data_IF_615284643038
#
_entry.id   IF_615284643038
#
_cell.length_a   1.000
_cell.length_b   1.000
_cell.length_c   1.000
_cell.angle_alpha   90.00
_cell.angle_beta   90.00
_cell.angle_gamma   90.00
#
_symmetry.space_group_name_H-M   'P 1'
#
loop_
_entity.id
_entity.type
_entity.pdbx_description
1 polymer ?
#
# COMPACT_ATOMS: atom_id res chain seq x y z
N UNK A 1 -3.66 7.79 -3.50
CA UNK A 1 -3.29 8.78 -2.20
C UNK A 1 -2.92 10.13 -2.22
N UNK A 2 -3.02 10.71 -1.57
CA UNK A 2 -2.34 12.29 -1.23
C UNK A 2 -1.16 12.18 -0.76
N UNK A 3 -0.04 12.93 -0.92
CA UNK A 3 1.09 12.75 -0.15
C UNK A 3 1.05 13.47 1.28
N UNK A 4 0.08 14.55 1.59
CA UNK A 4 -0.44 14.79 2.36
C UNK A 4 -0.88 14.15 3.66
N UNK A 5 -1.72 12.83 2.86
CA UNK A 5 -1.97 11.98 4.23
C UNK A 5 -0.82 10.91 4.25
N UNK A 6 0.11 10.52 3.31
CA UNK A 6 1.00 9.79 3.46
C UNK A 6 1.47 10.41 4.73
N UNK A 7 2.23 11.06 4.64
CA UNK A 7 2.89 12.42 5.83
C UNK A 7 1.85 12.35 7.01
N UNK A 8 0.79 12.63 7.27
CA UNK A 8 -0.07 11.97 8.55
C UNK A 8 0.14 10.82 9.37
N UNK A 9 0.05 9.99 8.21
CA UNK A 9 0.67 8.91 8.31
C UNK A 9 1.67 8.29 9.50
N UNK A 10 2.74 9.40 8.54
CA UNK A 10 3.87 8.96 9.54
C UNK A 10 4.41 9.83 10.55
N UNK A 11 3.47 11.30 10.67
CA UNK A 11 3.20 11.86 11.94
C UNK A 11 2.51 10.77 13.05
N UNK A 12 1.35 10.05 12.74
CA UNK A 12 0.72 9.93 13.91
C UNK A 12 1.40 8.27 14.07
N UNK A 13 2.56 7.61 13.28
CA UNK A 13 3.45 6.85 13.55
C UNK A 13 4.60 7.08 14.94
N UNK A 14 5.09 8.10 14.23
CA UNK A 14 5.78 8.85 15.20
C UNK A 14 5.27 9.26 16.63
N UNK A 15 4.25 9.39 16.63
CA UNK A 15 3.77 10.14 18.14
C UNK A 15 3.34 9.21 18.25
N UNK A 16 2.90 7.75 18.16
CA UNK A 16 2.55 7.04 19.00
C UNK A 16 3.74 5.91 19.32
N UNK A 17 4.71 6.15 18.53
CA UNK A 17 5.80 5.88 19.45
C UNK A 17 6.45 6.43 20.45
N UNK A 18 6.50 7.48 20.41
CA UNK A 18 6.93 8.46 21.15
C UNK A 18 6.27 8.53 22.84
N UNK A 19 4.52 8.85 22.65
CA UNK A 19 3.69 9.02 23.91
C UNK A 19 2.80 8.18 23.56
N UNK A 20 2.06 7.90 22.48
CA UNK A 20 1.24 6.76 22.41
C UNK A 20 -0.03 7.85 21.16
N UNK A 21 -1.14 7.19 21.14
CA UNK A 21 -2.00 7.68 20.39
C UNK A 21 -3.15 7.96 21.14
N UNK A 22 -4.19 9.02 21.45
CA UNK A 22 -5.26 8.79 22.02
C UNK A 22 -6.50 8.19 20.82
N UNK A 23 -7.63 7.78 21.48
CA UNK A 23 -8.63 7.31 20.26
C UNK A 23 -8.93 7.50 19.47
N UNK A 24 -9.33 8.98 19.48
CA UNK A 24 -9.62 9.64 17.95
C UNK A 24 -8.48 9.23 17.00
N UNK A 25 -7.50 9.55 17.82
CA UNK A 25 -5.84 9.60 16.80
C UNK A 25 -6.01 8.33 16.14
N UNK A 26 -6.07 7.49 17.01
CA UNK A 26 -5.86 5.71 16.70
C UNK A 26 -6.95 5.49 15.51
N UNK A 27 -8.00 5.83 15.64
CA UNK A 27 -9.22 5.84 14.31
C UNK A 27 -8.82 6.48 13.27
N UNK A 28 -8.35 7.81 13.23
CA UNK A 28 -7.53 8.91 12.50
C UNK A 28 -6.81 7.67 11.96
N UNK A 29 -5.55 7.17 12.40
CA UNK A 29 -4.60 6.22 11.50
C UNK A 29 -4.69 4.95 11.22
N UNK A 30 -6.01 4.54 11.91
CA UNK A 30 -6.86 3.19 11.08
C UNK A 30 -7.15 3.55 10.05
N UNK A 31 -8.35 4.64 9.82
CA UNK A 31 -9.03 4.85 8.63
C UNK A 31 -7.83 5.18 7.40
N UNK A 32 -6.84 6.50 7.54
CA UNK A 32 -5.42 6.62 6.60
C UNK A 32 -5.10 5.20 6.47
N UNK A 33 -4.60 4.27 7.37
CA UNK A 33 -4.09 3.25 6.61
C UNK A 33 -5.24 2.15 5.98
N UNK A 34 -6.27 1.99 6.11
CA UNK A 34 -7.08 1.56 5.16
C UNK A 34 -6.93 2.13 3.55
N UNK A 35 -7.48 3.21 3.33
CA UNK A 35 -7.66 3.98 2.60
C UNK A 35 -5.97 4.00 2.11
N UNK A 36 -5.05 4.16 2.40
CA UNK A 36 -3.85 3.09 1.81
C UNK A 36 -3.37 1.59 1.67
N UNK A 37 -3.99 0.85 2.20
CA UNK A 37 -3.42 -0.66 1.70
C UNK A 37 -4.72 -0.74 0.40
N UNK A 38 -5.56 -0.15 0.45
CA UNK A 38 -6.48 0.16 -0.35
C UNK A 38 -5.70 0.94 -1.84
N UNK A 39 -5.24 1.78 -1.78
CA UNK A 39 -4.40 2.18 -2.88
C UNK A 39 -2.92 1.40 -3.35
N UNK A 40 -2.51 0.94 -2.30
CA UNK A 40 -1.46 0.24 -2.66
C UNK A 40 -1.98 -1.17 -3.15
N UNK A 41 -2.58 -1.69 -2.82
CA UNK A 41 -3.39 -3.02 -3.54
C UNK A 41 -3.77 -2.87 -4.78
N UNK A 42 -4.14 -1.41 -5.01
CA UNK A 42 -4.57 -1.50 -6.51
C UNK A 42 -3.74 -1.25 -7.67
N UNK A 43 -2.51 -0.13 -6.86
CA UNK A 43 -1.46 -0.01 -7.46
C UNK A 43 -0.37 -1.20 -7.80
N UNK A 44 -0.73 -1.94 -6.77
CA UNK A 44 0.39 -3.39 -6.83
C UNK A 44 -0.54 -4.74 -8.09
N UNK A 45 -1.57 -4.61 -8.09
CA UNK A 45 -2.68 -5.22 -9.09
C UNK A 45 -2.56 -4.86 -10.39
N UNK A 46 -2.80 -3.22 -10.54
CA UNK A 46 -2.28 -2.69 -11.86
C UNK A 46 -0.77 -3.19 -12.67
N UNK A 47 0.46 -3.62 -11.49
CA UNK A 47 1.50 -3.61 -11.46
C UNK A 47 1.80 -5.26 -12.32
N UNK A 48 1.05 -6.08 -11.11
CA UNK A 48 1.15 -7.22 -11.83
C UNK A 48 0.20 -7.63 -13.32
N UNK A 49 -0.71 -7.07 -13.68
CA UNK A 49 -1.13 -7.16 -14.94
C UNK A 49 -0.36 -6.79 -16.15
N UNK A 50 0.08 -5.94 -15.79
CA UNK A 50 1.14 -5.47 -16.78
C UNK A 50 2.68 -6.39 -16.57
N UNK A 51 2.78 -7.30 -15.49
CA UNK A 51 4.40 -8.05 -15.65
C UNK A 51 4.13 -9.04 -16.84
N UNK A 52 5.42 -9.11 -17.22
CA UNK A 52 5.30 -10.13 -18.07
C UNK A 52 6.67 -11.38 -17.54
N UNK A 53 6.83 -12.66 -17.46
CA UNK A 53 7.72 -13.77 -17.18
C UNK A 53 8.62 -13.73 -18.61
N UNK A 54 10.07 -13.75 -18.23
CA UNK A 54 10.79 -14.18 -19.29
C UNK A 54 11.17 -15.75 -19.41
N UNK A 55 11.46 -16.24 -19.80
CA UNK A 55 11.62 -17.45 -20.07
C UNK A 55 13.18 -17.58 -20.48
N UNK A 56 14.08 -18.46 -20.20
CA UNK A 56 15.67 -19.08 -20.58
C UNK A 56 15.63 -19.08 -22.22
N UNK A 57 14.62 -19.37 -23.06
CA UNK A 57 14.15 -19.11 -24.30
C UNK A 57 14.18 -18.17 -24.52
N UNK A 58 13.96 -17.38 -24.09
CA UNK A 58 13.47 -15.92 -24.92
C UNK A 58 12.08 -15.46 -24.75
N UNK A 59 11.54 -16.60 -24.69
CA UNK A 59 10.09 -16.25 -24.90
C UNK A 59 9.27 -15.51 -23.63
N UNK A 60 8.29 -14.46 -23.79
CA UNK A 60 7.67 -14.05 -22.96
C UNK A 60 6.29 -14.02 -22.63
N UNK A 61 5.84 -14.63 -21.10
CA UNK A 61 4.23 -15.02 -20.83
C UNK A 61 3.93 -14.08 -19.92
N UNK A 62 2.48 -13.75 -20.36
CA UNK A 62 1.53 -12.78 -19.44
C UNK A 62 1.81 -13.46 -18.13
N UNK A 63 1.95 -12.85 -16.71
CA UNK A 63 1.60 -12.93 -15.64
C UNK A 63 0.18 -13.06 -15.72
N UNK A 64 -0.18 -14.67 -14.92
CA UNK A 64 -1.65 -15.41 -14.54
C UNK A 64 -1.87 -14.84 -13.07
N UNK A 65 -3.11 -13.98 -12.90
CA UNK A 65 -3.59 -14.08 -11.23
C UNK A 65 -4.20 -15.62 -11.05
N UNK A 66 -3.21 -16.20 -9.75
CA UNK A 66 -3.89 -17.68 -9.51
C UNK A 66 -5.10 -17.55 -9.08
N UNK A 67 -6.20 -18.88 -9.22
CA UNK A 67 -7.87 -18.37 -8.71
C UNK A 67 -7.42 -19.37 -7.33
#
# INVERSE_FOLDING_TARGET
>A
MEQSKIDKINELAKKARACGLCEEELALQKALREEYVAAFRTALTNTLDNTYIQRPDGTREKLKRKE
#
